data_IF_969985776242
#
_entry.id   IF_969985776242
#
_cell.length_a   1.000
_cell.length_b   1.000
_cell.length_c   1.000
_cell.angle_alpha   90.00
_cell.angle_beta   90.00
_cell.angle_gamma   90.00
#
_symmetry.space_group_name_H-M   'P 1'
#
loop_
_entity.id
_entity.type
_entity.pdbx_description
1 polymer ?
#
# COMPACT_ATOMS: atom_id res chain seq x y z
N UNK A 1 21.01 12.33 -18.03
CA UNK A 1 21.02 12.89 -19.75
C UNK A 1 20.39 12.15 -20.59
N UNK A 2 19.88 10.79 -20.35
CA UNK A 2 19.60 9.65 -21.23
C UNK A 2 17.97 9.62 -20.95
N UNK A 3 17.31 9.96 -19.87
CA UNK A 3 16.37 10.28 -19.35
C UNK A 3 15.46 11.45 -20.18
N UNK A 4 16.05 12.65 -19.83
CA UNK A 4 15.28 13.24 -20.37
C UNK A 4 15.43 13.04 -22.11
N UNK A 5 16.19 12.49 -22.71
CA UNK A 5 15.70 11.85 -24.22
C UNK A 5 14.83 11.46 -24.78
N UNK A 6 14.34 10.84 -23.81
CA UNK A 6 13.27 9.72 -23.91
C UNK A 6 11.80 10.39 -23.45
N UNK A 7 11.86 11.07 -22.07
CA UNK A 7 10.75 11.97 -22.26
C UNK A 7 10.44 12.96 -22.92
N UNK A 8 11.52 13.78 -23.86
CA UNK A 8 11.07 14.63 -25.12
C UNK A 8 10.16 13.83 -26.26
N UNK A 9 11.01 12.56 -26.74
CA UNK A 9 10.74 11.95 -27.70
C UNK A 9 8.95 11.49 -27.32
N UNK A 10 9.02 10.96 -26.31
CA UNK A 10 7.36 10.54 -26.44
C UNK A 10 6.38 11.77 -25.93
N UNK A 11 6.84 12.94 -25.72
CA UNK A 11 5.92 14.37 -25.62
C UNK A 11 5.93 14.64 -26.92
N UNK A 12 6.94 14.97 -28.05
CA UNK A 12 7.10 15.45 -29.04
C UNK A 12 5.97 14.60 -30.31
N UNK A 13 6.02 13.38 -30.11
CA UNK A 13 5.68 12.60 -30.78
C UNK A 13 3.49 12.38 -30.38
N UNK A 14 3.45 12.58 -29.13
CA UNK A 14 2.14 12.40 -28.73
C UNK A 14 1.64 13.84 -28.70
N UNK A 15 2.23 14.64 -28.75
CA UNK A 15 1.68 16.24 -28.74
C UNK A 15 0.96 16.13 -30.05
N UNK A 16 1.03 15.68 -31.14
CA UNK A 16 0.13 15.81 -32.50
C UNK A 16 -0.43 15.03 -32.86
N UNK A 17 -0.62 13.56 -31.92
CA UNK A 17 -1.92 12.74 -32.17
C UNK A 17 -3.00 13.45 -31.28
N UNK A 18 -2.40 13.80 -30.34
CA UNK A 18 -3.60 14.37 -28.95
C UNK A 18 -4.23 15.70 -29.53
N UNK A 19 -3.67 16.55 -29.89
CA UNK A 19 -4.33 17.45 -30.57
C UNK A 19 -5.62 17.27 -31.52
N UNK A 20 -5.66 16.41 -32.09
CA UNK A 20 -6.91 16.07 -32.75
C UNK A 20 -7.75 15.59 -32.50
N UNK A 21 -9.10 15.91 -32.55
CA UNK A 21 -10.10 15.04 -31.90
C UNK A 21 -10.67 13.62 -32.49
N UNK A 22 -9.40 12.53 -31.74
CA UNK A 22 -9.31 10.95 -32.16
C UNK A 22 -9.59 10.29 -30.66
N UNK A 23 -9.58 8.83 -30.63
CA UNK A 23 -9.59 8.42 -28.93
C UNK A 23 -7.89 8.76 -28.28
N UNK A 24 -7.84 9.67 -27.31
CA UNK A 24 -6.63 9.85 -26.42
C UNK A 24 -6.19 8.80 -25.68
N UNK A 25 -6.60 7.89 -25.45
CA UNK A 25 -6.85 6.66 -24.69
C UNK A 25 -5.74 5.60 -25.73
N UNK A 26 -6.79 5.07 -26.90
CA UNK A 26 -5.83 4.52 -27.84
C UNK A 26 -4.79 5.15 -27.98
N UNK A 27 -4.63 6.20 -28.99
CA UNK A 27 -3.36 6.72 -29.12
C UNK A 27 -2.06 6.63 -27.99
N UNK A 28 -2.60 7.13 -26.98
CA UNK A 28 -1.66 7.33 -25.76
C UNK A 28 -1.55 5.79 -25.54
N UNK A 29 -2.15 5.05 -25.27
CA UNK A 29 -1.87 3.56 -25.11
C UNK A 29 0.14 3.05 -26.30
N UNK A 30 -0.27 3.22 -27.78
CA UNK A 30 -0.16 2.45 -29.16
C UNK A 30 1.58 3.39 -28.58
N UNK A 31 1.31 4.70 -28.62
CA UNK A 31 2.63 5.64 -28.50
C UNK A 31 4.14 5.57 -27.74
N UNK A 32 3.20 5.37 -26.40
CA UNK A 32 3.37 4.88 -25.21
C UNK A 32 3.97 3.34 -25.28
N UNK A 33 4.13 2.30 -25.81
CA UNK A 33 4.43 1.37 -26.21
C UNK A 33 5.33 1.21 -26.95
N UNK A 34 5.02 1.77 -27.92
CA UNK A 34 6.20 1.41 -28.99
C UNK A 34 7.59 2.59 -28.54
N UNK A 35 7.30 3.48 -28.53
CA UNK A 35 8.05 4.41 -27.76
C UNK A 35 9.31 3.62 -26.40
N UNK A 36 8.22 2.60 -25.50
CA UNK A 36 9.31 1.81 -24.36
C UNK A 36 9.71 0.67 -25.30
N UNK A 37 9.09 0.27 -26.16
CA UNK A 37 9.92 -0.98 -26.52
C UNK A 37 11.31 -0.38 -27.49
N UNK A 38 11.52 0.75 -28.99
CA UNK A 38 11.95 1.01 -29.10
C UNK A 38 13.37 1.07 -28.20
N UNK A 39 13.05 2.17 -26.99
CA UNK A 39 13.75 2.51 -25.99
C UNK A 39 14.49 1.67 -25.00
N UNK A 40 13.93 0.48 -24.94
CA UNK A 40 14.25 -0.49 -24.19
C UNK A 40 15.50 -1.67 -25.30
N UNK A 41 14.80 -1.94 -26.44
CA UNK A 41 15.27 -2.75 -26.99
C UNK A 41 17.03 -2.21 -27.92
N UNK A 42 16.55 -0.68 -27.88
CA UNK A 42 17.98 0.51 -28.02
C UNK A 42 18.71 0.36 -27.06
N UNK A 43 18.41 -0.12 -25.82
CA UNK A 43 19.24 0.32 -24.48
C UNK A 43 20.00 -0.97 -24.11
N UNK A 44 19.71 -1.98 -24.96
CA UNK A 44 20.94 -2.91 -24.79
C UNK A 44 22.11 -2.64 -25.42
N UNK A 45 22.53 -2.15 -26.09
CA UNK A 45 23.72 -1.85 -26.46
C UNK A 45 24.38 -0.63 -25.79
N UNK A 46 23.98 -0.05 -24.82
CA UNK A 46 24.57 1.02 -24.45
C UNK A 46 23.31 1.25 -22.80
N UNK A 47 24.02 0.42 -21.74
CA UNK A 47 23.78 0.98 -20.64
C UNK A 47 23.07 1.70 -20.24
N UNK A 48 21.50 2.12 -20.34
CA UNK A 48 20.66 3.79 -20.01
C UNK A 48 19.29 3.20 -19.73
N UNK A 49 19.59 3.29 -18.69
CA UNK A 49 18.51 3.32 -17.27
C UNK A 49 17.76 1.60 -17.37
N UNK A 50 17.15 1.41 -15.88
CA UNK A 50 16.55 0.30 -15.77
C UNK A 50 14.73 0.59 -15.97
N UNK A 51 14.50 -0.59 -16.69
CA UNK A 51 12.85 -0.79 -16.99
C UNK A 51 11.65 0.29 -16.41
N UNK A 52 12.03 0.81 -15.35
CA UNK A 52 11.21 1.28 -14.06
C UNK A 52 11.57 2.84 -14.36
N UNK A 53 13.15 3.14 -14.75
CA UNK A 53 13.52 4.83 -14.99
C UNK A 53 12.53 5.07 -16.68
N UNK A 54 12.74 4.35 -17.33
CA UNK A 54 12.16 4.48 -18.85
C UNK A 54 10.68 4.46 -18.90
N UNK A 55 9.80 3.17 -18.24
CA UNK A 55 9.14 3.59 -18.17
C UNK A 55 7.97 5.03 -17.34
N UNK A 56 9.01 5.51 -16.47
CA UNK A 56 8.39 6.52 -15.32
C UNK A 56 8.78 7.77 -16.85
N UNK A 57 10.02 7.74 -17.18
CA UNK A 57 10.50 9.16 -18.21
C UNK A 57 9.31 9.12 -19.37
N UNK A 58 8.70 7.77 -19.97
CA UNK A 58 7.67 7.80 -21.10
C UNK A 58 6.52 7.90 -20.51
N UNK A 59 5.66 7.78 -19.29
CA UNK A 59 4.82 8.53 -18.59
C UNK A 59 4.69 9.64 -18.53
N UNK A 60 6.02 10.58 -18.12
CA UNK A 60 6.29 11.41 -17.60
C UNK A 60 5.55 12.40 -18.70
N UNK A 61 6.81 12.28 -19.99
CA UNK A 61 6.43 12.98 -21.21
C UNK A 61 5.08 12.76 -21.49
N UNK A 62 4.32 11.64 -21.50
CA UNK A 62 2.69 11.47 -21.96
C UNK A 62 2.22 12.39 -21.74
N UNK A 63 2.17 12.40 -20.39
CA UNK A 63 0.90 13.54 -19.34
C UNK A 63 1.50 15.42 -19.54
N UNK A 64 2.83 15.23 -19.78
CA UNK A 64 3.40 16.91 -20.31
C UNK A 64 2.54 17.11 -21.71
N UNK A 65 3.10 15.62 -22.66
CA UNK A 65 2.43 16.20 -24.21
C UNK A 65 0.24 16.20 -24.08
N UNK A 66 0.08 15.48 -23.32
CA UNK A 66 -1.63 15.67 -22.79
C UNK A 66 -2.23 17.22 -22.45
N UNK A 67 -1.09 17.24 -21.13
CA UNK A 67 -1.23 18.63 -20.80
C UNK A 67 -1.07 20.00 -21.83
N UNK A 68 0.20 20.19 -22.49
CA UNK A 68 0.21 20.71 -23.10
C UNK A 68 -0.86 20.96 -24.35
N UNK A 69 -1.38 20.02 -24.95
CA UNK A 69 -2.52 19.47 -26.06
C UNK A 69 -3.73 19.51 -25.52
N UNK A 70 -4.28 20.61 -24.34
CA UNK A 70 -5.40 20.63 -23.75
C UNK A 70 -6.33 19.02 -23.31
N UNK A 71 -5.62 18.11 -23.65
CA UNK A 71 -6.61 16.76 -23.17
C UNK A 71 -6.77 16.33 -21.96
N UNK A 72 -7.81 15.27 -22.26
CA UNK A 72 -8.41 14.57 -20.48
C UNK A 72 -7.12 14.08 -20.10
N UNK A 73 -6.42 14.39 -19.14
CA UNK A 73 -5.24 13.89 -18.17
C UNK A 73 -5.75 12.47 -17.82
N UNK A 74 -7.08 11.89 -17.52
CA UNK A 74 -7.46 10.87 -16.91
C UNK A 74 -7.24 9.79 -18.17
N UNK A 75 -7.90 9.86 -18.89
CA UNK A 75 -7.51 9.45 -20.27
C UNK A 75 -5.82 8.96 -20.64
N UNK A 76 -5.28 9.84 -20.92
CA UNK A 76 -3.58 10.17 -20.84
C UNK A 76 -3.00 9.57 -19.95
N UNK A 77 -2.96 9.64 -18.39
CA UNK A 77 -2.69 8.80 -17.72
C UNK A 77 -2.97 7.37 -17.71
N UNK A 78 -4.43 7.19 -18.00
CA UNK A 78 -4.50 5.46 -17.88
C UNK A 78 -3.84 4.68 -19.23
N UNK A 79 -3.77 6.09 -20.34
CA UNK A 79 -3.18 5.25 -21.37
C UNK A 79 -1.70 4.98 -21.71
N UNK A 80 -1.24 5.67 -20.47
CA UNK A 80 0.24 5.93 -20.11
C UNK A 80 0.75 4.67 -19.32
N UNK A 81 -0.22 4.65 -18.44
CA UNK A 81 0.49 3.33 -17.64
C UNK A 81 0.23 2.10 -18.59
N UNK A 82 -0.83 2.13 -18.99
CA UNK A 82 -1.08 0.71 -20.47
C UNK A 82 -0.07 0.74 -20.82
N UNK A 83 0.17 1.91 -21.92
CA UNK A 83 1.16 1.27 -22.83
C UNK A 83 2.73 1.28 -22.30
N UNK A 84 3.01 2.03 -21.31
CA UNK A 84 3.79 2.17 -20.69
C UNK A 84 4.62 0.10 -20.01
N UNK A 85 4.00 -0.37 -19.03
CA UNK A 85 3.50 -1.32 -19.12
C UNK A 85 3.40 -2.30 -20.40
N UNK A 86 2.73 -2.35 -21.50
CA UNK A 86 3.05 -3.03 -22.08
C UNK A 86 3.81 -3.38 -23.06
N UNK A 87 4.61 -2.16 -23.27
CA UNK A 87 5.76 -1.48 -23.85
C UNK A 87 7.54 -2.45 -23.30
N UNK A 88 7.21 -2.37 -21.76
CA UNK A 88 8.05 -2.75 -20.86
C UNK A 88 7.85 -4.70 -20.95
N UNK A 89 6.38 -5.43 -21.03
CA UNK A 89 6.60 -6.33 -21.25
C UNK A 89 7.28 -7.17 -22.35
N UNK A 90 7.15 -6.12 -23.11
CA UNK A 90 7.57 -6.85 -24.52
C UNK A 90 8.93 -7.22 -24.89
N UNK A 91 9.63 -6.82 -23.70
CA UNK A 91 10.93 -6.54 -23.88
C UNK A 91 12.10 -7.31 -22.86
N UNK A 92 10.87 -7.11 -21.69
CA UNK A 92 11.16 -7.45 -20.26
C UNK A 92 10.09 -8.10 -19.11
N UNK A 93 10.86 -8.83 -18.20
CA UNK A 93 9.85 -9.14 -17.42
C UNK A 93 9.20 -7.79 -16.67
N UNK A 94 8.23 -7.77 -15.86
CA UNK A 94 7.39 -6.85 -15.70
C UNK A 94 7.41 -7.26 -14.38
N UNK A 95 7.38 -6.47 -13.42
CA UNK A 95 7.26 -6.78 -11.69
C UNK A 95 6.63 -5.46 -10.64
N UNK A 96 6.27 -6.03 -9.65
CA UNK A 96 5.42 -4.87 -8.50
C UNK A 96 6.28 -3.46 -8.75
N UNK A 97 7.28 -3.78 -8.68
CA UNK A 97 8.47 -2.23 -8.20
C UNK A 97 8.04 -1.57 -10.22
N UNK A 98 8.40 -1.71 -11.47
CA UNK A 98 7.69 -1.65 -12.35
C UNK A 98 6.89 -0.66 -12.09
N UNK A 99 5.54 -1.63 -11.91
CA UNK A 99 4.00 -1.00 -11.60
C UNK A 99 4.08 0.01 -10.69
N UNK A 100 4.73 0.18 -9.83
CA UNK A 100 4.74 0.92 -8.13
C UNK A 100 5.35 2.38 -9.01
N UNK A 101 6.86 2.15 -9.59
CA UNK A 101 7.07 3.37 -10.13
C UNK A 101 6.63 4.15 -11.10
N UNK A 102 6.14 3.32 -12.21
CA UNK A 102 5.16 4.04 -13.00
C UNK A 102 3.85 4.58 -12.58
N UNK A 103 3.51 4.06 -11.91
CA UNK A 103 1.62 4.57 -11.48
C UNK A 103 2.32 5.84 -10.90
N UNK A 104 3.62 5.70 -9.96
CA UNK A 104 4.01 6.93 -8.97
C UNK A 104 3.95 8.03 -9.76
N UNK A 105 5.63 7.99 -10.91
CA UNK A 105 5.36 8.91 -12.26
C UNK A 105 4.40 9.69 -12.49
N UNK A 106 3.38 8.58 -13.45
CA UNK A 106 1.64 8.87 -13.49
C UNK A 106 1.09 9.97 -12.53
N UNK A 107 1.15 10.00 -11.68
CA UNK A 107 0.39 10.60 -10.60
C UNK A 107 1.24 12.03 -10.32
N UNK A 108 2.59 12.46 -9.94
CA UNK A 108 3.34 13.47 -9.80
C UNK A 108 3.18 14.60 -11.08
N UNK A 109 2.97 13.67 -12.21
CA UNK A 109 2.98 14.17 -13.52
C UNK A 109 2.03 14.99 -13.52
N UNK A 110 1.08 14.09 -13.64
CA UNK A 110 -0.75 14.88 -13.72
C UNK A 110 -0.90 15.38 -12.58
N UNK A 111 -0.25 15.55 -11.40
CA UNK A 111 -0.42 16.90 -10.62
C UNK A 111 0.04 17.93 -10.61
N UNK A 112 1.38 18.10 -11.61
CA UNK A 112 1.91 19.25 -11.90
C UNK A 112 1.36 19.83 -13.12
N UNK A 113 1.02 19.00 -13.99
CA UNK A 113 0.06 19.64 -14.87
C UNK A 113 -1.56 20.23 -14.37
N UNK A 114 -2.01 20.03 -13.49
CA UNK A 114 -3.15 20.70 -12.51
C UNK A 114 -4.17 19.66 -12.84
N UNK A 115 -3.73 18.59 -13.04
CA UNK A 115 -4.84 17.38 -13.08
C UNK A 115 -5.47 16.79 -11.99
N UNK A 116 -6.51 16.53 -11.28
CA UNK A 116 -7.19 16.16 -10.11
C UNK A 116 -6.74 14.70 -9.78
N UNK A 117 -5.85 14.87 -8.86
CA UNK A 117 -5.04 13.83 -8.10
C UNK A 117 -6.27 12.58 -7.49
N UNK A 118 -7.16 12.86 -7.01
CA UNK A 118 -8.05 12.21 -6.63
C UNK A 118 -8.62 10.96 -7.58
N UNK A 119 -9.28 12.13 -9.01
CA UNK A 119 -10.03 10.56 -10.63
C UNK A 119 -8.79 10.55 -11.07
N UNK A 120 -7.17 11.01 -11.15
CA UNK A 120 -6.38 10.38 -11.93
C UNK A 120 -5.64 9.29 -11.23
N UNK A 121 -5.86 9.22 -9.67
CA UNK A 121 -5.06 8.17 -9.37
C UNK A 121 -5.71 6.48 -9.31
N UNK A 122 -7.12 7.08 -9.41
CA UNK A 122 -8.28 5.78 -9.80
C UNK A 122 -7.68 5.15 -11.27
N UNK A 123 -7.77 6.17 -11.98
CA UNK A 123 -7.58 5.76 -13.66
C UNK A 123 -6.45 5.49 -14.16
N UNK A 124 -4.98 5.85 -13.13
CA UNK A 124 -3.59 4.91 -13.20
C UNK A 124 -3.87 3.51 -12.53
N UNK A 125 -4.72 3.14 -11.44
CA UNK A 125 -4.69 2.01 -11.02
C UNK A 125 -5.79 0.99 -11.80
N UNK A 126 -6.90 1.35 -12.33
CA UNK A 126 -7.43 0.91 -13.83
C UNK A 126 -6.70 0.58 -14.92
N UNK A 127 -5.73 1.51 -15.10
CA UNK A 127 -5.17 0.80 -16.37
C UNK A 127 -3.94 0.13 -15.79
N UNK A 128 -3.17 0.01 -14.90
CA UNK A 128 -2.28 -1.19 -14.64
C UNK A 128 -3.24 -2.68 -14.22
N UNK A 129 -3.97 -2.69 -13.47
CA UNK A 129 -4.82 -3.91 -13.59
C UNK A 129 -5.30 -4.22 -15.40
N UNK A 130 -5.98 -3.15 -16.10
CA UNK A 130 -6.28 -3.48 -17.34
C UNK A 130 -4.65 -4.45 -18.38
N UNK A 131 -3.77 -3.46 -17.82
CA UNK A 131 -2.36 -3.90 -18.53
C UNK A 131 -1.53 -5.72 -17.88
N UNK A 132 -2.29 -5.63 -16.90
CA UNK A 132 -1.67 -6.87 -16.03
C UNK A 132 -1.96 -8.07 -16.92
N UNK A 133 -2.87 -8.53 -17.59
CA UNK A 133 -2.94 -9.64 -18.10
C UNK A 133 -1.91 -9.66 -19.35
N UNK A 134 -1.95 -8.94 -20.00
CA UNK A 134 -0.77 -8.91 -21.36
C UNK A 134 0.62 -8.91 -20.75
N UNK A 135 0.89 -8.36 -19.67
CA UNK A 135 2.16 -7.70 -19.27
C UNK A 135 2.61 -9.16 -18.66
N UNK A 136 2.03 -10.15 -18.49
CA UNK A 136 1.85 -11.64 -17.69
C UNK A 136 2.11 -11.59 -15.96
N UNK A 137 0.77 -10.83 -15.42
CA UNK A 137 1.28 -10.23 -14.48
C UNK A 137 -0.39 -10.54 -13.69
N UNK A 138 -0.50 -10.81 -12.32
CA UNK A 138 -1.90 -10.87 -11.74
C UNK A 138 -2.43 -9.60 -11.96
N UNK A 139 -3.87 -9.32 -11.81
CA UNK A 139 -4.56 -7.92 -11.87
C UNK A 139 -4.23 -7.70 -10.20
N UNK A 140 -4.65 -8.38 -9.23
CA UNK A 140 -4.92 -8.20 -7.84
C UNK A 140 -3.39 -7.80 -7.24
N UNK A 141 -2.05 -8.53 -7.94
CA UNK A 141 -1.04 -8.06 -7.66
C UNK A 141 -0.81 -6.56 -8.41
N UNK A 142 -0.72 -6.55 -9.28
CA UNK A 142 -0.79 -5.04 -10.14
C UNK A 142 -1.30 -4.09 -9.59
N UNK A 143 -2.89 -4.34 -8.88
CA UNK A 143 -3.59 -3.20 -8.50
C UNK A 143 -2.79 -2.86 -7.21
N UNK A 144 -2.59 -3.56 -6.24
CA UNK A 144 -1.83 -3.06 -5.28
C UNK A 144 -0.55 -2.49 -5.26
N UNK A 145 0.25 -3.14 -6.63
CA UNK A 145 1.67 -2.49 -6.76
C UNK A 145 0.88 -0.65 -7.09
N UNK A 146 0.34 -0.75 -8.23
CA UNK A 146 -0.12 0.58 -8.34
C UNK A 146 -0.85 1.60 -7.39
N UNK A 147 -1.66 0.82 -6.47
CA UNK A 147 -2.17 1.80 -5.57
C UNK A 147 -0.52 1.73 -4.65
N UNK A 148 0.23 1.58 -4.41
CA UNK A 148 1.17 1.41 -3.39
C UNK A 148 2.24 3.09 -4.17
N UNK A 149 2.28 3.06 -5.39
CA UNK A 149 2.75 4.07 -6.22
C UNK A 149 1.88 5.19 -5.97
N UNK A 150 1.01 4.97 -5.98
CA UNK A 150 0.01 6.52 -6.25
C UNK A 150 -0.19 6.65 -4.50
N UNK A 151 0.16 6.52 -3.92
CA UNK A 151 -0.17 6.45 -2.32
C UNK A 151 0.74 7.19 -2.16
N UNK A 152 2.33 6.81 -2.52
CA UNK A 152 3.42 7.41 -2.45
C UNK A 152 4.01 9.02 -2.73
N UNK A 153 2.91 9.12 -4.66
CA UNK A 153 3.07 10.08 -5.06
C UNK A 153 2.29 11.35 -4.45
N UNK A 154 0.74 10.88 -3.33
CA UNK A 154 -0.35 11.48 -2.79
C UNK A 154 0.58 12.28 -1.72
N UNK A 155 1.31 11.06 -0.70
CA UNK A 155 2.28 11.66 -0.08
C UNK A 155 3.13 12.64 0.09
N UNK A 156 4.12 12.75 -1.06
CA UNK A 156 4.48 13.54 -1.60
C UNK A 156 4.43 15.11 -1.96
N UNK A 157 3.04 14.87 -2.08
CA UNK A 157 2.20 16.16 -2.79
C UNK A 157 1.59 16.63 -1.30
N UNK A 158 0.57 16.13 -0.92
CA UNK A 158 0.22 16.34 0.54
C UNK A 158 -0.63 15.61 1.55
N UNK A 159 -0.54 15.40 2.91
CA UNK A 159 -1.49 14.37 3.70
C UNK A 159 -2.74 14.93 3.80
N UNK A 160 -3.04 16.24 2.90
CA UNK A 160 -4.77 15.80 2.56
C UNK A 160 -4.88 14.88 0.82
N UNK A 161 -4.14 15.07 0.35
CA UNK A 161 -3.88 14.34 -1.23
C UNK A 161 -3.69 12.92 -1.07
N UNK A 162 -2.95 12.55 0.05
CA UNK A 162 -2.95 10.96 1.00
C UNK A 162 -4.20 10.58 0.91
N UNK A 163 -5.12 10.95 1.70
CA UNK A 163 -5.95 10.88 2.74
C UNK A 163 -7.24 10.41 1.06
N UNK A 164 -7.14 12.04 0.80
CA UNK A 164 -8.35 11.54 -0.34
C UNK A 164 -7.98 10.76 -1.58
N UNK A 165 -6.10 10.21 -2.15
CA UNK A 165 -6.11 9.05 -3.25
C UNK A 165 -6.65 7.75 -2.21
N UNK A 166 -6.23 7.92 -0.95
CA UNK A 166 -6.79 6.55 -0.51
C UNK A 166 -8.14 6.18 -0.25
N UNK A 167 -9.25 7.01 -0.15
CA UNK A 167 -10.79 6.55 -0.07
C UNK A 167 -10.69 6.50 -1.87
N UNK A 168 -9.87 7.40 -2.56
CA UNK A 168 -10.69 7.13 -3.75
C UNK A 168 -9.97 5.43 -4.20
N UNK A 169 -9.13 5.05 -3.77
CA UNK A 169 -8.38 4.13 -4.63
C UNK A 169 -8.92 2.75 -3.61
N UNK A 170 -9.49 2.97 -2.48
CA UNK A 170 -9.75 2.12 -1.98
C UNK A 170 -11.29 1.07 -2.27
N UNK A 171 -11.62 -0.07 -2.25
CA UNK A 171 -12.81 -0.44 -2.85
C UNK A 171 -12.54 -1.67 -4.37
N UNK A 172 -13.40 -1.67 -4.56
CA UNK A 172 -13.49 -2.05 -6.40
C UNK A 172 -13.21 -1.51 -7.41
N UNK A 173 -12.06 -1.63 -7.80
CA UNK A 173 -11.70 -1.23 -8.78
C UNK A 173 -11.59 -2.14 -10.71
N UNK A 174 -12.29 -1.94 -11.45
CA UNK A 174 -12.02 -3.00 -12.79
C UNK A 174 -12.49 -4.83 -12.07
N UNK A 175 -12.78 -4.97 -11.06
CA UNK A 175 -13.41 -6.59 -10.65
C UNK A 175 -12.38 -6.83 -9.54
N UNK A 176 -11.42 -5.89 -8.61
CA UNK A 176 -10.01 -6.32 -8.20
C UNK A 176 -10.60 -5.52 -7.10
N UNK A 177 -10.94 -5.92 -6.06
CA UNK A 177 -10.96 -5.08 -4.35
C UNK A 177 -9.56 -4.63 -3.75
N UNK A 178 -9.15 -3.64 -3.77
CA UNK A 178 -8.28 -3.33 -2.93
C UNK A 178 -8.75 -2.58 -1.69
N UNK A 179 -8.47 -3.23 -0.99
CA UNK A 179 -8.42 -2.43 1.01
C UNK A 179 -6.91 -1.96 1.08
N UNK A 180 -6.86 -0.67 1.03
CA UNK A 180 -5.92 0.02 1.39
C UNK A 180 -6.16 0.53 3.07
N UNK A 181 -5.56 -0.45 4.25
CA UNK A 181 -5.17 0.11 5.08
C UNK A 181 -4.31 1.03 4.67
N UNK A 182 -4.51 2.75 5.80
CA UNK A 182 -4.12 3.23 5.82
C UNK A 182 -2.56 2.99 6.12
N UNK A 183 -1.64 3.67 5.40
CA UNK A 183 -0.22 2.84 4.93
C UNK A 183 -0.09 1.19 5.30
N UNK A 184 1.01 1.11 4.08
CA UNK A 184 1.28 -0.17 4.33
C UNK A 184 2.35 -0.98 5.46
N UNK A 185 2.12 -0.49 6.82
CA UNK A 185 2.30 -0.78 7.96
C UNK A 185 1.73 -1.44 8.24
N UNK A 186 2.06 -3.18 8.50
CA UNK A 186 1.43 -4.17 9.00
C UNK A 186 0.85 -3.48 10.45
N UNK A 187 -0.53 -3.86 10.63
CA UNK A 187 -0.87 -3.51 11.89
C UNK A 187 0.00 -3.89 13.07
N UNK A 188 0.54 -3.71 14.32
CA UNK A 188 1.70 -3.39 14.62
C UNK A 188 1.14 -4.27 16.10
N UNK A 189 0.59 -5.56 16.59
CA UNK A 189 0.22 -6.25 16.97
C UNK A 189 1.25 -6.53 18.75
N UNK A 190 1.07 -5.97 19.80
CA UNK A 190 2.31 -6.34 20.80
C UNK A 190 1.23 -7.14 21.38
N UNK A 191 2.18 -7.68 21.71
CA UNK A 191 2.04 -9.70 22.38
C UNK A 191 3.03 -9.67 23.99
N UNK A 192 2.46 -9.74 24.62
CA UNK A 192 2.54 -10.10 26.32
C UNK A 192 2.65 -11.28 26.55
N UNK A 193 3.53 -12.32 27.02
CA UNK A 193 3.34 -13.31 27.73
C UNK A 193 4.50 -14.45 27.94
N UNK A 194 4.54 -14.27 29.62
CA UNK A 194 5.61 -14.82 30.18
C UNK A 194 6.58 -15.79 29.58
N UNK A 195 5.64 -16.94 28.88
CA UNK A 195 6.57 -17.82 27.75
C UNK A 195 6.88 -17.32 26.39
N UNK A 196 7.61 -17.60 26.06
CA UNK A 196 8.74 -16.91 24.50
C UNK A 196 7.82 -17.89 23.58
N UNK A 197 7.67 -18.75 23.58
CA UNK A 197 6.95 -20.28 22.66
C UNK A 197 6.07 -20.16 22.71
N UNK A 198 5.05 -19.60 23.16
CA UNK A 198 3.86 -19.16 22.80
C UNK A 198 3.67 -17.91 22.06
N UNK A 199 4.57 -16.68 22.21
CA UNK A 199 4.81 -15.71 22.00
C UNK A 199 5.06 -15.55 20.24
N UNK A 200 6.37 -16.76 19.85
CA UNK A 200 7.04 -17.14 18.77
C UNK A 200 5.88 -17.49 18.11
N UNK A 201 5.02 -18.98 18.24
CA UNK A 201 4.23 -19.52 17.87
C UNK A 201 2.80 -18.43 17.71
N UNK A 202 2.52 -17.76 18.25
CA UNK A 202 1.41 -16.63 17.99
C UNK A 202 1.77 -15.37 16.56
N UNK A 203 3.22 -15.28 17.33
CA UNK A 203 4.05 -14.03 15.76
C UNK A 203 3.71 -14.46 14.46
N UNK A 204 4.06 -15.89 14.46
CA UNK A 204 4.07 -16.50 13.21
C UNK A 204 2.55 -17.05 12.38
N UNK A 205 1.48 -16.93 13.46
CA UNK A 205 0.16 -16.90 12.99
C UNK A 205 -0.29 -15.98 12.51
N UNK A 206 0.16 -14.42 13.59
CA UNK A 206 -0.24 -13.07 13.00
C UNK A 206 -0.01 -12.73 11.89
N UNK A 207 1.42 -13.18 11.73
CA UNK A 207 2.15 -12.85 10.53
C UNK A 207 1.45 -13.43 9.31
N UNK A 208 0.90 -14.52 9.12
CA UNK A 208 0.11 -14.99 7.84
C UNK A 208 -1.25 -14.26 7.84
N UNK A 209 -1.76 -13.63 9.20
CA UNK A 209 -2.81 -13.02 8.58
C UNK A 209 -2.48 -10.87 8.35
N UNK A 210 -1.34 -11.09 8.18
CA UNK A 210 -1.00 -9.72 7.40
C UNK A 210 -0.13 -8.70 9.18
N UNK A 211 -0.36 -9.41 9.91
CA UNK A 211 0.04 -8.11 11.46
C UNK A 211 1.51 -8.76 11.19
N UNK A 212 2.40 -7.43 12.44
CA UNK A 212 3.54 -7.29 12.38
C UNK A 212 3.44 -7.54 14.23
N UNK A 213 4.01 -8.02 14.77
CA UNK A 213 4.04 -8.74 16.15
C UNK A 213 5.59 -7.96 16.99
N UNK A 214 5.02 -6.77 18.23
CA UNK A 214 5.76 -7.15 18.73
C UNK A 214 5.97 -8.05 20.30
N UNK A 215 7.20 -8.92 20.62
CA UNK A 215 6.59 -9.76 21.57
C UNK A 215 7.16 -9.34 22.64
N UNK A 216 6.80 -9.55 23.70
CA UNK A 216 7.18 -8.83 25.31
C UNK A 216 7.10 -9.59 26.25
N UNK A 217 7.98 -10.54 26.96
CA UNK A 217 8.17 -11.40 27.80
C UNK A 217 8.10 -11.05 29.55
N UNK A 218 8.22 -9.89 29.54
CA UNK A 218 8.36 -9.29 30.98
C UNK A 218 7.96 -8.12 30.90
N UNK A 219 7.42 -7.18 32.16
CA UNK A 219 6.92 -5.90 32.41
C UNK A 219 7.73 -4.67 32.23
N UNK A 220 9.02 -5.25 32.26
CA UNK A 220 9.73 -4.58 31.64
C UNK A 220 10.20 -3.70 30.60
N UNK A 221 10.03 -5.19 29.37
CA UNK A 221 10.05 -5.36 28.17
C UNK A 221 8.85 -4.63 27.61
N UNK A 222 7.57 -4.68 28.18
CA UNK A 222 6.66 -4.21 27.93
C UNK A 222 6.69 -2.83 27.61
N UNK A 223 7.14 -1.73 29.32
CA UNK A 223 7.25 -0.26 29.02
C UNK A 223 8.12 0.13 27.89
N UNK A 224 8.94 -0.76 28.14
CA UNK A 224 10.04 -0.18 26.65
C UNK A 224 9.20 0.04 25.45
N UNK A 225 8.67 -1.44 25.33
CA UNK A 225 7.60 -1.07 23.83
C UNK A 225 6.43 -0.33 23.68
N UNK A 226 6.14 0.28 25.18
CA UNK A 226 5.15 1.53 24.93
C UNK A 226 5.71 3.02 24.72
N UNK A 227 7.53 2.76 25.08
CA UNK A 227 7.72 4.00 24.82
C UNK A 227 8.12 4.34 23.86
N UNK A 228 8.91 3.02 23.11
CA UNK A 228 9.50 3.44 21.62
C UNK A 228 8.50 3.95 20.73
N UNK A 229 7.50 4.05 21.20
CA UNK A 229 6.55 4.78 20.43
C UNK A 229 6.09 4.13 18.45
N UNK A 230 6.52 3.01 18.74
CA UNK A 230 5.60 2.29 17.56
C UNK A 230 4.13 2.87 17.18
N UNK A 231 3.74 2.76 16.46
CA UNK A 231 2.39 2.50 16.09
C UNK A 231 1.56 1.22 16.60
N UNK A 232 1.32 0.90 17.50
CA UNK A 232 0.39 -0.32 18.36
C UNK A 232 -0.49 0.06 17.74
N UNK A 233 -1.10 -0.91 17.09
CA UNK A 233 -2.35 -1.13 16.71
C UNK A 233 -3.06 -1.92 17.95
N UNK A 234 -2.89 -2.68 18.32
CA UNK A 234 -3.58 -3.77 19.96
C UNK A 234 -2.66 -4.46 20.60
N UNK A 235 -3.04 -4.46 22.04
CA UNK A 235 -2.22 -5.14 22.48
C UNK A 235 -3.19 -6.33 23.02
N UNK A 236 -2.22 -7.44 23.13
CA UNK A 236 -2.67 -9.01 23.58
C UNK A 236 -1.92 -9.20 24.87
N UNK A 237 -2.94 -9.09 26.14
CA UNK A 237 -1.89 -8.85 27.42
C UNK A 237 -2.42 -10.01 27.96
N UNK A 238 -1.49 -11.41 27.94
CA UNK A 238 -2.03 -12.75 28.55
C UNK A 238 -1.54 -12.43 29.96
N UNK A 239 -2.43 -12.70 30.80
CA UNK A 239 -1.91 -12.61 32.52
C UNK A 239 -1.47 -13.97 33.49
N UNK A 240 -0.71 -15.03 32.79
CA UNK A 240 -0.79 -15.96 32.98
C UNK A 240 0.94 -15.69 33.33
N UNK A 241 1.52 -15.96 34.85
CA UNK A 241 2.70 -15.53 34.96
C UNK A 241 2.97 -14.03 35.65
N UNK A 242 2.34 -13.30 35.77
CA UNK A 242 2.28 -11.91 35.77
C UNK A 242 1.25 -11.88 37.28
N UNK A 243 1.95 -10.68 38.25
CA UNK A 243 1.26 -10.35 39.32
C UNK A 243 0.57 -9.12 38.82
N UNK A 244 0.17 -8.05 40.34
CA UNK A 244 -0.81 -7.71 40.25
C UNK A 244 -0.69 -6.36 39.38
N UNK A 245 0.80 -5.77 39.17
CA UNK A 245 1.32 -4.98 38.88
C UNK A 245 1.09 -5.02 37.07
N UNK A 246 0.65 -6.13 36.16
CA UNK A 246 -0.07 -5.99 35.32
C UNK A 246 -0.90 -4.62 34.94
N UNK A 247 -1.61 -4.74 35.71
CA UNK A 247 -2.70 -3.81 35.43
C UNK A 247 -2.17 -2.07 35.32
N UNK A 248 -1.56 -1.54 36.91
CA UNK A 248 -0.45 -0.42 35.76
C UNK A 248 -0.30 -0.25 34.71
N UNK A 249 -0.09 -1.60 33.73
CA UNK A 249 0.28 -0.98 32.45
C UNK A 249 -0.88 -1.57 31.49
N UNK A 250 -1.48 -1.93 31.96
CA UNK A 250 -2.91 -2.01 31.21
C UNK A 250 -3.64 -0.05 31.56
N UNK A 251 -3.31 -0.12 32.19
CA UNK A 251 -3.89 1.63 32.38
C UNK A 251 -2.96 2.58 31.39
N UNK A 252 -1.70 2.16 31.50
CA UNK A 252 -0.90 3.03 30.62
C UNK A 252 -1.37 3.01 29.77
N UNK A 253 -2.16 1.58 28.85
CA UNK A 253 -1.74 1.42 27.66
C UNK A 253 -3.47 2.24 27.42
N UNK A 254 -4.12 1.62 28.09
CA UNK A 254 -5.46 2.88 28.13
C UNK A 254 -5.13 4.32 27.73
N UNK A 255 -4.22 4.86 28.52
CA UNK A 255 -4.26 6.18 28.64
C UNK A 255 -3.57 6.69 27.19
N UNK A 256 -2.64 5.60 27.00
CA UNK A 256 -1.77 5.93 25.32
C UNK A 256 -2.81 5.78 24.33
N UNK A 257 -4.14 5.19 24.21
CA UNK A 257 -5.14 4.80 23.53
C UNK A 257 -4.97 3.85 22.89
N UNK A 258 -4.47 3.12 23.02
CA UNK A 258 -3.75 1.71 22.65
C UNK A 258 -5.05 0.62 23.23
N UNK A 259 -5.95 -0.02 22.39
CA UNK A 259 -7.04 -1.01 22.49
C UNK A 259 -6.54 -2.43 23.16
N UNK A 260 -6.57 -2.75 23.67
CA UNK A 260 -6.00 -3.95 24.08
C UNK A 260 -7.24 -5.04 24.74
N UNK A 261 -6.83 -6.36 24.70
CA UNK A 261 -7.35 -7.56 24.89
C UNK A 261 -6.57 -7.87 25.87
N UNK A 262 -7.61 -8.80 26.86
CA UNK A 262 -6.89 -9.55 27.88
C UNK A 262 -7.01 -10.90 27.63
N UNK A 263 -6.07 -11.94 27.87
CA UNK A 263 -6.06 -12.92 28.32
C UNK A 263 -5.75 -14.08 29.09
N UNK A 264 -6.98 -14.92 30.07
CA UNK A 264 -6.84 -14.97 31.21
C UNK A 264 -6.20 -16.63 31.20
N UNK A 265 -5.93 -17.49 31.86
CA UNK A 265 -5.86 -18.96 32.58
C UNK A 265 -7.33 -19.62 32.40
N UNK A 266 -7.80 -18.32 33.26
CA UNK A 266 -9.45 -18.87 34.13
C UNK A 266 -10.29 -17.89 33.89
N UNK A 267 -11.58 -18.46 34.37
CA UNK A 267 -12.60 -17.38 34.39
C UNK A 267 -12.66 -16.88 35.65
N UNK A 268 -12.90 -15.85 35.54
CA UNK A 268 -13.07 -15.29 37.34
C UNK A 268 -13.36 -13.63 37.12
N UNK A 269 -14.54 -13.88 37.97
CA UNK A 269 -15.29 -12.27 38.26
C UNK A 269 -14.38 -11.27 38.40
N UNK A 270 -13.22 -11.35 39.55
CA UNK A 270 -12.38 -10.63 40.11
C UNK A 270 -11.81 -10.05 38.39
N UNK A 271 -11.02 -10.95 37.84
CA UNK A 271 -10.31 -10.50 36.85
C UNK A 271 -10.95 -10.04 35.46
N UNK A 272 -12.33 -10.51 35.45
CA UNK A 272 -13.16 -9.48 34.34
C UNK A 272 -13.44 -8.35 34.95
N UNK A 273 -13.90 -7.78 36.24
CA UNK A 273 -14.13 -6.52 36.62
C UNK A 273 -12.76 -5.90 36.60
N UNK A 274 -11.59 -6.12 36.99
CA UNK A 274 -10.04 -5.42 36.56
C UNK A 274 -9.87 -5.18 35.29
N UNK A 275 -9.92 -6.38 34.45
CA UNK A 275 -9.76 -5.92 33.09
C UNK A 275 -10.46 -4.83 32.72
N UNK A 276 -11.92 -4.75 32.58
CA UNK A 276 -12.92 -3.57 32.62
C UNK A 276 -12.39 -2.32 33.19
N UNK A 277 -12.09 -2.39 34.27
CA UNK A 277 -11.88 -1.22 35.42
C UNK A 277 -10.52 -0.67 34.51
N UNK A 278 -9.72 -1.46 34.43
CA UNK A 278 -8.49 -0.96 33.67
C UNK A 278 -8.41 -0.75 31.90
N UNK A 279 -9.87 -0.82 31.28
CA UNK A 279 -9.77 -0.69 29.85
C UNK A 279 -9.73 -1.19 28.58
N UNK A 280 -9.67 -2.54 29.21
CA UNK A 280 -9.50 -3.58 28.42
C UNK A 280 -10.83 -3.57 27.08
N UNK A 281 -10.64 -4.38 26.13
CA UNK A 281 -11.97 -4.24 25.04
C UNK A 281 -12.50 -5.51 25.70
N UNK A 282 -11.83 -6.71 25.68
CA UNK A 282 -12.32 -7.56 26.50
C UNK A 282 -12.02 -8.73 26.75
N UNK A 283 -12.01 -9.96 27.36
CA UNK A 283 -11.46 -10.35 28.35
C UNK A 283 -11.21 -11.90 27.30
N UNK A 284 -10.32 -12.37 27.46
CA UNK A 284 -10.75 -14.22 26.44
C UNK A 284 -10.40 -14.74 27.81
N UNK A 285 -10.51 -16.28 27.35
CA UNK A 285 -10.28 -17.08 28.37
C UNK A 285 -9.68 -18.21 27.96
N UNK A 286 -8.44 -18.68 28.25
CA UNK A 286 -8.11 -20.09 27.94
C UNK A 286 -8.52 -21.49 28.18
N UNK A 287 -8.34 -22.52 27.04
CA UNK A 287 -7.45 -22.62 26.24
C UNK A 287 -8.75 -21.36 24.75
N UNK A 288 -7.64 -20.76 23.92
CA UNK A 288 -8.29 -19.85 22.98
C UNK A 288 -7.73 -20.47 21.63
N UNK A 289 -8.68 -20.32 20.70
CA UNK A 289 -8.02 -21.01 19.53
C UNK A 289 -7.76 -19.92 18.51
N UNK A 290 -6.83 -20.40 18.10
CA UNK A 290 -6.28 -18.90 16.87
C UNK A 290 -7.40 -18.59 16.07
N UNK A 291 -7.67 -19.11 16.28
CA UNK A 291 -8.94 -18.62 14.75
C UNK A 291 -9.78 -17.32 15.52
N UNK A 292 -10.14 -18.10 16.24
CA UNK A 292 -11.20 -17.30 17.09
C UNK A 292 -10.21 -16.11 18.16
N UNK A 293 -8.87 -16.13 18.45
CA UNK A 293 -8.24 -14.95 18.43
C UNK A 293 -8.35 -14.05 17.33
N UNK A 294 -8.00 -14.54 16.09
CA UNK A 294 -7.88 -13.54 14.80
C UNK A 294 -9.38 -12.83 14.97
N UNK A 295 -10.15 -13.56 14.52
CA UNK A 295 -11.54 -13.05 14.09
C UNK A 295 -11.81 -12.05 15.24
N UNK A 296 -11.74 -11.90 16.58
CA UNK A 296 -11.67 -10.77 17.61
C UNK A 296 -10.24 -9.55 17.07
N UNK A 297 -9.47 -9.95 16.93
CA UNK A 297 -8.71 -9.20 16.41
C UNK A 297 -9.01 -8.11 15.01
N UNK A 298 -9.30 -8.85 13.92
CA UNK A 298 -10.57 -8.51 13.20
C UNK A 298 -11.44 -7.46 13.32
N UNK A 299 -12.17 -7.57 14.47
CA UNK A 299 -13.58 -7.26 15.04
C UNK A 299 -12.62 -5.92 15.49
N UNK A 300 -11.82 -6.01 16.30
CA UNK A 300 -11.22 -4.73 16.90
C UNK A 300 -10.53 -3.79 16.01
N UNK A 301 -9.86 -3.92 15.27
CA UNK A 301 -9.40 -3.12 13.94
C UNK A 301 -10.46 -2.84 12.89
N UNK A 302 -11.00 -3.43 12.55
CA UNK A 302 -12.35 -2.89 11.53
C UNK A 302 -11.66 -3.23 10.37
N UNK A 303 -11.26 -4.62 10.01
CA UNK A 303 -10.80 -5.16 8.88
C UNK A 303 -11.46 -6.01 8.39
#
# INVERSE_FOLDING_TARGET
MVAKGVRNKIRDALYELVKEPRDVLTDTIETTREIAVVTLRGGKRRRKGTSQQVAGEIVGGAIEAGSEAGANLNSVAKGAVIGAMQGVSEVTEVNGKVISDTAKAALIGSSKAGGNVVTVSRRIVEGAIEAADRAGFKAEDAAYAAAAGVLQAAESISQSAATAVTQAISGTISGVRIVLGVSAQKPVILALDSNRANLEFLSQQLAKEGYETVSVASLEELDQAIHERKKIALGLIDLSGFDQHIWERCETLHKAKIPFIVVSPQRSPTIQRDSMKHGACCLLVKPLGIKELVEYIHTLLGD
#
